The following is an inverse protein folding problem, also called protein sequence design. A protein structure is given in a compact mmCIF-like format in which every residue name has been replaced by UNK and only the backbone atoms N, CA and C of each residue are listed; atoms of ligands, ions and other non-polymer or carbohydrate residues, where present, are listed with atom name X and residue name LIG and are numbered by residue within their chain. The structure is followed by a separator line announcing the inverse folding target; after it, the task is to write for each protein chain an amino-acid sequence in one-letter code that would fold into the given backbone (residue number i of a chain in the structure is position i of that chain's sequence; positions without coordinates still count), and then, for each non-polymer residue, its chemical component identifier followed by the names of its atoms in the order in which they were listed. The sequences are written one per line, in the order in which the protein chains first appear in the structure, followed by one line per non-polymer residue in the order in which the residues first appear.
data_IF_923078739425
#
_entry.id   IF_923078739425
#
_cell.length_a   1.000
_cell.length_b   1.000
_cell.length_c   1.000
_cell.angle_alpha   90.00
_cell.angle_beta   90.00
_cell.angle_gamma   90.00
#
_symmetry.space_group_name_H-M   'P 1'
#
loop_
_entity.id
_entity.type
_entity.pdbx_description
1 polymer ?
#
# COMPACT_ATOMS: atom_id res chain seq x y z
N UNK A 1 -10.01 -22.17 0.50
CA UNK A 1 -10.04 -20.98 -0.27
C UNK A 1 -9.04 -20.43 0.79
N UNK A 2 -7.90 -19.60 -0.18
CA UNK A 2 -7.21 -19.11 0.29
C UNK A 2 -7.90 -17.48 0.26
N UNK A 3 -7.31 -16.96 1.02
CA UNK A 3 -7.22 -15.60 1.40
C UNK A 3 -6.60 -15.11 0.64
N UNK A 4 -6.72 -13.68 -0.06
CA UNK A 4 -5.49 -12.76 -0.43
C UNK A 4 -5.69 -11.87 0.15
N UNK A 5 -4.29 -11.18 0.67
CA UNK A 5 -4.36 -10.74 1.53
C UNK A 5 -4.79 -8.65 0.59
N UNK A 6 -5.59 -8.29 1.24
CA UNK A 6 -6.24 -6.62 1.09
C UNK A 6 -5.69 -6.22 -0.21
N UNK A 7 -4.15 -6.29 0.05
CA UNK A 7 -3.20 -5.30 -1.36
C UNK A 7 -3.91 -6.06 -2.58
N UNK A 8 -3.96 -7.43 -2.55
CA UNK A 8 -4.66 -7.88 -4.13
C UNK A 8 -5.79 -7.80 -4.29
N UNK A 9 -7.29 -7.69 -3.38
CA UNK A 9 -8.07 -7.33 -3.35
C UNK A 9 -9.02 -6.29 -4.00
N UNK A 10 -8.43 -5.61 -3.76
CA UNK A 10 -8.61 -4.16 -4.63
C UNK A 10 -7.90 -4.15 -6.15
N UNK A 11 -8.51 -3.57 -6.87
CA UNK A 11 -7.98 -3.40 -8.58
C UNK A 11 -6.68 -2.60 -8.82
N UNK A 12 -6.19 -2.99 -9.47
CA UNK A 12 -5.12 -2.19 -10.25
C UNK A 12 -4.95 -0.66 -9.62
N UNK A 13 -6.02 -0.18 -10.45
CA UNK A 13 -6.49 1.09 -10.29
C UNK A 13 -6.89 1.49 -9.02
N UNK A 14 -7.84 1.25 -7.97
CA UNK A 14 -7.82 1.33 -7.04
C UNK A 14 -6.91 1.23 -6.45
N UNK A 15 -5.79 0.39 -6.14
CA UNK A 15 -4.75 0.65 -5.39
C UNK A 15 -3.68 1.61 -5.65
N UNK A 16 -3.74 2.33 -6.85
CA UNK A 16 -3.10 2.93 -7.59
C UNK A 16 -3.47 4.49 -6.74
N UNK A 17 -4.47 4.75 -6.78
CA UNK A 17 -5.32 5.77 -6.03
C UNK A 17 -4.96 5.73 -4.70
N UNK A 18 -5.16 4.68 -3.94
CA UNK A 18 -4.69 4.77 -2.79
C UNK A 18 -3.22 4.56 -2.21
N UNK A 19 -2.47 4.31 -3.06
CA UNK A 19 -1.37 5.15 -3.26
C UNK A 19 -1.36 6.36 -3.40
N UNK A 20 -1.58 6.54 -4.12
CA UNK A 20 -1.38 8.51 -4.44
C UNK A 20 -2.28 9.38 -3.43
N UNK A 21 -2.95 9.06 -3.12
CA UNK A 21 -3.59 9.44 -1.90
C UNK A 21 -2.83 9.27 -0.25
N UNK A 22 -1.94 8.42 0.13
CA UNK A 22 -1.18 8.08 0.83
C UNK A 22 0.43 9.15 1.14
N UNK A 23 0.65 9.02 1.98
CA UNK A 23 1.74 9.70 2.49
C UNK A 23 2.40 8.71 3.20
N UNK A 24 2.58 7.71 3.01
CA UNK A 24 3.28 6.27 3.75
C UNK A 24 2.83 5.20 3.47
N UNK A 25 3.36 4.42 3.70
CA UNK A 25 3.26 2.60 3.92
C UNK A 25 1.92 2.41 4.82
N UNK A 26 2.25 3.20 5.70
CA UNK A 26 0.98 2.88 6.71
C UNK A 26 0.01 3.79 6.57
N UNK A 27 -0.50 4.76 5.81
CA UNK A 27 -1.43 5.44 5.53
C UNK A 27 -2.22 4.37 4.53
N UNK A 28 -1.48 3.28 3.53
CA UNK A 28 -1.71 2.80 2.53
C UNK A 28 -2.54 1.68 3.49
N UNK A 29 -1.84 0.89 4.43
CA UNK A 29 -2.25 -0.21 5.39
C UNK A 29 -3.88 0.31 5.40
N UNK A 30 -3.62 1.49 6.12
CA UNK A 30 -4.66 2.08 6.81
C UNK A 30 -6.19 1.88 5.80
N UNK A 31 -5.74 2.54 4.77
CA UNK A 31 -6.41 2.31 3.83
C UNK A 31 -7.29 0.99 3.50
N UNK A 32 -6.09 0.45 3.14
CA UNK A 32 -7.07 -1.39 2.66
C UNK A 32 -7.42 -1.54 4.12
N UNK A 33 -7.44 -1.02 5.18
CA UNK A 33 -7.85 -2.09 6.36
C UNK A 33 -7.11 -2.86 6.94
N UNK A 34 -6.00 -2.81 6.91
CA UNK A 34 -5.17 -3.43 7.18
C UNK A 34 -4.16 -2.83 8.48
N UNK A 35 -3.81 -3.95 9.24
CA UNK A 35 -2.79 -3.11 10.69
C UNK A 35 -1.59 -3.17 10.13
N UNK A 36 -0.75 -1.82 10.96
CA UNK A 36 0.20 -1.48 10.55
C UNK A 36 1.06 -1.70 11.50
N UNK A 37 1.05 -3.00 12.18
CA UNK A 37 2.06 -3.86 13.31
C UNK A 37 2.18 -4.71 12.74
N UNK A 38 1.86 -5.48 11.56
CA UNK A 38 1.95 -7.06 11.22
C UNK A 38 3.05 -6.72 10.28
N UNK A 39 3.98 -7.47 10.07
CA UNK A 39 5.02 -7.43 9.21
C UNK A 39 5.01 -7.94 7.72
N UNK A 40 4.08 -8.61 7.71
CA UNK A 40 3.78 -9.19 6.28
C UNK A 40 2.75 -8.05 5.52
N UNK A 41 1.87 -7.86 6.08
CA UNK A 41 1.17 -6.70 5.40
C UNK A 41 2.43 -5.32 4.79
N UNK A 42 3.30 -4.82 5.34
CA UNK A 42 3.96 -3.81 4.51
C UNK A 42 4.67 -4.55 3.42
N UNK A 43 5.21 -5.69 3.39
CA UNK A 43 6.24 -6.40 2.40
C UNK A 43 4.90 -6.40 0.90
N UNK A 44 4.07 -6.82 1.48
CA UNK A 44 3.29 -7.27 0.55
C UNK A 44 2.74 -6.09 -0.54
N UNK A 45 2.95 -4.87 0.21
CA UNK A 45 2.35 -3.72 -0.16
C UNK A 45 3.43 -3.14 -0.87
N UNK A 46 4.79 -3.21 -0.25
CA UNK A 46 5.74 -2.86 -0.92
C UNK A 46 6.23 -3.45 -2.63
N UNK A 47 5.61 -5.03 -2.32
CA UNK A 47 5.93 -5.42 -3.67
C UNK A 47 4.38 -5.19 -4.22
N UNK A 48 3.57 -4.88 -4.29
CA UNK A 48 2.80 -4.96 -4.96
C UNK A 48 3.05 -3.01 -5.97
N UNK A 49 3.54 -2.29 -5.60
CA UNK A 49 3.74 -1.07 -5.75
C UNK A 49 4.91 -1.44 -6.68
N UNK A 50 5.76 -1.98 -5.95
CA UNK A 50 7.06 -2.22 -7.14
C UNK A 50 6.08 -2.90 -8.66
N UNK A 51 5.38 -3.58 -8.63
CA UNK A 51 5.16 -4.32 -9.71
C UNK A 51 3.81 -3.56 -10.22
N UNK A 52 3.22 -2.43 -9.78
CA UNK A 52 2.15 -1.42 -10.35
C UNK A 52 3.33 -0.39 -10.41
N UNK A 53 4.64 -0.40 -10.24
CA UNK A 53 5.53 0.90 -10.89
C UNK A 53 4.39 1.85 -10.17
N UNK A 54 4.13 2.27 -8.98
CA UNK A 54 3.55 3.21 -8.47
C UNK A 54 4.40 4.22 -8.05
N UNK A 55 4.08 5.48 -7.58
CA UNK A 55 5.13 6.59 -7.77
C UNK A 55 4.80 6.80 -6.04
N UNK A 56 6.06 6.76 -4.97
CA UNK A 56 6.21 6.65 -3.92
C UNK A 56 6.78 8.00 -3.77
N UNK A 57 7.02 8.64 -4.35
CA UNK A 57 8.19 10.01 -4.22
C UNK A 57 7.36 10.76 -3.49
N UNK A 58 6.41 11.29 -3.20
CA UNK A 58 5.68 11.59 -1.82
C UNK A 58 5.38 10.97 -0.33
N UNK A 59 6.25 9.94 -0.59
CA UNK A 59 5.91 9.27 0.68
C UNK A 59 7.28 9.92 1.36
N UNK A 60 7.08 9.82 2.50
CA UNK A 60 8.43 10.46 3.30
C UNK A 60 8.94 11.74 3.33
N UNK A 61 8.06 12.16 2.69
CA UNK A 61 8.65 13.86 2.49
C UNK A 61 8.19 14.89 3.42
N UNK A 62 8.09 14.52 4.40
CA UNK A 62 8.22 15.19 6.05
C UNK A 62 9.13 16.01 5.56
N UNK A 63 9.80 16.55 5.75
CA UNK A 63 10.26 17.01 5.97
C UNK A 63 11.09 17.82 6.51
N UNK A 64 10.91 17.79 6.39
CA UNK A 64 11.47 18.23 6.59
C UNK A 64 11.00 19.03 7.11
#
# INVERSE_FOLDING_TARGET
MSSKSKVYQVSDEEFKLIVAKSNSYSDCLRALGLTTKGGSSSDILKRRINELECSIEHFGTKNI
#
